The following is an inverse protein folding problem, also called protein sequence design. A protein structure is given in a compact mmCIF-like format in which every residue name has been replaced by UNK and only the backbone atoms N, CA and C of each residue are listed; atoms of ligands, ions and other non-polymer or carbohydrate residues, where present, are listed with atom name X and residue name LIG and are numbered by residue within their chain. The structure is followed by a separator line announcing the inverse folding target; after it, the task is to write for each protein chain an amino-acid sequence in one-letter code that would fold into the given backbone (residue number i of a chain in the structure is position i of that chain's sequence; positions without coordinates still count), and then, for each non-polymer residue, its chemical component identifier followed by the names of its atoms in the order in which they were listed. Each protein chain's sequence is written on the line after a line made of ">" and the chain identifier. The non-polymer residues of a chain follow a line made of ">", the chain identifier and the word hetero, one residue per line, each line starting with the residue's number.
data_IF_670404645103
#
_entry.id   IF_670404645103
#
_cell.length_a   1.000
_cell.length_b   1.000
_cell.length_c   1.000
_cell.angle_alpha   90.00
_cell.angle_beta   90.00
_cell.angle_gamma   90.00
#
_symmetry.space_group_name_H-M   'P 1'
#
loop_
_entity.id
_entity.type
_entity.pdbx_description
1 polymer ?
#
# COMPACT_ATOMS: atom_id res chain seq x y z
N UNK A 1 -11.08 -8.06 1.90
CA UNK A 1 -12.16 -7.14 1.27
C UNK A 1 -11.58 -6.02 0.69
N UNK A 2 -12.19 -5.74 -0.71
CA UNK A 2 -11.67 -4.50 -1.34
C UNK A 2 -12.72 -3.02 -0.83
N UNK A 3 -11.95 -2.23 -0.71
CA UNK A 3 -12.79 -1.13 -0.61
C UNK A 3 -12.61 0.02 -1.61
N UNK A 4 -12.50 -0.10 -2.77
CA UNK A 4 -12.14 0.57 -3.73
C UNK A 4 -13.26 1.41 -4.32
N UNK A 5 -14.50 1.42 -3.87
CA UNK A 5 -16.07 1.79 -3.96
C UNK A 5 -15.96 3.40 -3.29
N UNK A 6 -15.20 3.42 -2.09
CA UNK A 6 -15.26 4.31 -1.44
C UNK A 6 -14.39 5.45 -1.98
N UNK A 7 -13.50 5.01 -2.84
CA UNK A 7 -11.99 6.46 -2.96
C UNK A 7 -13.07 8.16 -3.61
N UNK A 8 -12.33 8.90 -3.34
CA UNK A 8 -12.72 9.97 -3.63
C UNK A 8 -11.80 10.52 -4.29
N UNK A 9 -11.70 10.88 -5.88
CA UNK A 9 -10.51 11.47 -6.41
C UNK A 9 -10.63 12.86 -5.69
N UNK A 10 -9.21 13.35 -5.88
CA UNK A 10 -8.96 14.70 -5.81
C UNK A 10 -7.92 15.31 -6.20
N UNK A 11 -7.91 16.42 -7.28
CA UNK A 11 -6.57 16.77 -8.24
C UNK A 11 -5.96 17.59 -7.36
N UNK A 12 -5.01 17.91 -7.30
CA UNK A 12 -3.87 18.30 -6.70
C UNK A 12 -3.55 19.90 -6.47
N UNK A 13 -4.44 20.78 -7.22
CA UNK A 13 -5.01 21.98 -6.83
C UNK A 13 -5.59 21.64 -5.74
N UNK A 14 -6.69 21.42 -5.69
CA UNK A 14 -7.89 20.89 -4.70
C UNK A 14 -7.44 20.80 -3.45
N UNK A 15 -6.49 19.56 -3.48
CA UNK A 15 -5.69 19.35 -1.95
C UNK A 15 -4.96 20.13 -1.44
N UNK A 16 -4.16 21.12 -2.02
CA UNK A 16 -3.38 22.09 -1.78
C UNK A 16 -4.43 23.36 -1.20
N UNK A 17 -5.55 23.65 -1.66
CA UNK A 17 -6.22 24.73 -1.38
C UNK A 17 -6.80 24.06 -0.04
N UNK A 18 -7.47 23.09 0.16
CA UNK A 18 -7.62 22.32 0.66
C UNK A 18 -7.06 22.54 2.28
N UNK A 19 -5.73 21.83 2.55
CA UNK A 19 -4.47 22.48 3.62
C UNK A 19 -3.97 23.87 4.00
N UNK A 20 -4.39 24.64 2.68
CA UNK A 20 -3.46 25.78 2.96
C UNK A 20 -3.89 26.48 4.13
N UNK A 21 -3.31 26.86 5.01
CA UNK A 21 -3.40 27.88 6.40
C UNK A 21 -3.80 26.84 7.63
N UNK A 22 -3.42 25.06 7.49
CA UNK A 22 -4.28 24.40 8.67
C UNK A 22 -2.79 23.99 9.33
N UNK A 23 -3.23 23.44 10.80
CA UNK A 23 -2.11 22.96 11.34
C UNK A 23 -2.21 21.50 11.07
N UNK A 24 -1.16 21.00 11.78
CA UNK A 24 -1.04 19.85 11.49
C UNK A 24 -2.13 18.93 12.00
N UNK A 25 -2.55 19.05 13.01
CA UNK A 25 -3.54 18.77 13.69
C UNK A 25 -5.08 18.64 13.71
N UNK A 26 -5.15 19.33 12.24
CA UNK A 26 -6.02 19.46 11.34
C UNK A 26 -6.26 18.52 10.17
N UNK A 27 -4.86 17.91 9.81
CA UNK A 27 -4.78 17.69 8.65
C UNK A 27 -4.48 16.00 8.96
N UNK A 28 -4.55 14.80 7.91
CA UNK A 28 -4.94 13.63 8.06
C UNK A 28 -3.93 13.08 6.54
N UNK A 29 -3.02 12.03 6.94
CA UNK A 29 -2.45 11.32 6.15
C UNK A 29 -2.95 11.20 4.61
N UNK A 30 -2.26 11.71 3.49
CA UNK A 30 -3.09 11.23 2.26
C UNK A 30 -1.62 10.71 1.46
N UNK A 31 -2.42 9.14 1.03
CA UNK A 31 -1.43 8.30 0.29
C UNK A 31 -2.06 7.95 -1.14
N UNK A 32 -1.23 7.30 -1.81
CA UNK A 32 -1.08 7.19 -3.65
C UNK A 32 -0.48 5.50 -3.91
N UNK A 33 -0.68 5.27 -4.71
CA UNK A 33 0.17 4.63 -5.09
C UNK A 33 1.58 3.54 -4.45
N UNK A 34 2.49 4.66 -3.95
CA UNK A 34 3.60 3.82 -2.97
C UNK A 34 3.77 4.13 -1.88
N UNK A 35 3.12 4.88 -1.44
CA UNK A 35 2.70 5.33 -0.02
C UNK A 35 2.49 6.98 -0.05
N UNK A 36 2.73 7.79 1.35
CA UNK A 36 1.55 8.94 1.72
C UNK A 36 2.82 9.72 0.67
N UNK A 37 1.90 10.57 -0.07
CA UNK A 37 2.00 12.18 -1.30
C UNK A 37 1.78 12.93 -0.39
N UNK A 38 1.31 13.24 0.87
CA UNK A 38 0.77 14.76 1.78
C UNK A 38 -0.01 14.30 2.67
N UNK A 39 -0.68 15.43 2.94
CA UNK A 39 -1.73 15.24 3.98
C UNK A 39 -3.30 16.21 2.80
N UNK A 40 -4.36 15.91 3.85
CA UNK A 40 -5.54 16.49 3.71
C UNK A 40 -6.34 16.90 4.79
N UNK A 41 -7.21 17.52 5.06
CA UNK A 41 -7.84 18.50 5.67
C UNK A 41 -9.17 17.29 6.68
N UNK A 42 -9.31 16.18 5.71
CA UNK A 42 -10.58 15.28 6.07
C UNK A 42 -9.69 13.71 5.95
N UNK A 43 -10.88 12.92 6.28
CA UNK A 43 -10.19 10.70 5.78
C UNK A 43 -11.74 10.60 5.24
N UNK A 44 -10.97 9.49 4.91
CA UNK A 44 -12.23 8.57 4.03
C UNK A 44 -11.98 7.26 4.28
N UNK A 45 -11.69 7.21 5.37
CA UNK A 45 -10.76 5.67 5.91
C UNK A 45 -10.62 5.95 7.34
N UNK A 46 -10.89 5.19 8.68
CA UNK A 46 -10.24 4.72 9.75
C UNK A 46 -10.12 3.37 9.97
N UNK A 47 -9.14 2.96 10.05
CA UNK A 47 -8.45 1.78 10.26
C UNK A 47 -7.57 1.14 9.87
N UNK A 48 -7.09 -0.24 9.52
CA UNK A 48 -5.95 -0.58 9.28
C UNK A 48 -6.73 -1.68 7.66
N UNK A 49 -5.54 -0.87 6.50
CA UNK A 49 -5.73 -1.80 5.66
C UNK A 49 -4.16 -2.20 4.89
N UNK A 50 -4.14 -2.57 3.54
CA UNK A 50 -3.07 -2.49 2.96
C UNK A 50 -3.87 -1.72 1.57
N UNK A 51 -2.87 -1.15 1.15
CA UNK A 51 -3.00 -0.58 0.06
C UNK A 51 -1.97 -1.04 -0.83
N UNK A 52 -2.57 -1.51 -2.31
CA UNK A 52 -1.44 -2.70 -3.06
C UNK A 52 -2.26 -1.03 -4.60
N UNK A 53 -0.86 -0.60 -5.10
CA UNK A 53 -0.50 0.12 -6.67
C UNK A 53 -1.62 -0.25 -7.47
N UNK A 54 -2.58 0.80 -8.16
CA UNK A 54 -3.25 0.23 -9.22
C UNK A 54 -2.45 0.71 -10.11
N UNK A 55 -1.95 1.91 -10.67
CA UNK A 55 -1.39 2.50 -11.53
C UNK A 55 0.35 3.11 -11.44
N UNK A 56 1.16 3.23 -11.75
CA UNK A 56 2.15 4.03 -11.71
C UNK A 56 3.09 3.56 -10.70
N UNK A 57 2.89 2.07 -9.48
CA UNK A 57 3.58 1.84 -8.92
C UNK A 57 4.89 0.65 -10.05
N UNK A 58 5.52 0.59 -9.34
CA UNK A 58 6.86 -0.37 -9.90
C UNK A 58 6.90 -1.95 -10.25
N UNK A 59 5.97 -2.17 -10.49
CA UNK A 59 5.10 -3.79 -10.60
C UNK A 59 6.38 -4.29 -11.10
N UNK A 60 6.85 -4.20 -12.37
CA UNK A 60 8.16 -5.14 -12.51
C UNK A 60 9.62 -5.35 -11.90
N UNK A 61 9.53 -4.30 -11.23
CA UNK A 61 11.00 -3.86 -10.19
C UNK A 61 10.65 -4.88 -8.79
N UNK A 62 11.22 -5.88 -8.92
CA UNK A 62 11.03 -7.24 -7.77
C UNK A 62 11.71 -6.50 -6.66
N UNK A 63 12.62 -5.36 -6.73
CA UNK A 63 12.47 -4.92 -5.04
C UNK A 63 11.87 -3.62 -4.55
N UNK A 64 11.39 -3.29 -5.65
CA UNK A 64 10.68 -2.39 -5.58
C UNK A 64 8.84 -2.46 -4.18
N UNK A 65 9.18 -2.03 -3.52
CA UNK A 65 7.58 -2.20 -2.85
C UNK A 65 6.58 -1.53 -3.43
N UNK A 66 5.56 -2.62 -3.72
CA UNK A 66 3.99 -2.60 -4.33
C UNK A 66 2.47 -2.36 -3.80
N UNK A 67 2.93 -2.95 -2.09
CA UNK A 67 1.76 -2.47 -1.43
C UNK A 67 2.61 -2.87 -0.10
N UNK A 68 1.25 -1.60 0.91
CA UNK A 68 2.19 -1.25 2.34
C UNK A 68 1.04 -1.32 3.41
N UNK A 69 1.39 -1.28 4.21
CA UNK A 69 -0.17 -1.16 5.63
C UNK A 69 -0.36 0.39 5.76
N UNK A 70 -1.11 0.63 5.88
CA UNK A 70 -1.70 2.59 6.51
C UNK A 70 -2.95 1.66 7.87
N UNK A 71 -2.65 2.55 8.63
CA UNK A 71 -3.38 2.49 10.30
C UNK A 71 -4.34 3.99 10.28
N UNK A 72 -5.07 3.81 11.16
CA UNK A 72 -5.57 5.06 11.06
C UNK A 72 -6.68 5.97 10.36
N UNK A 73 -6.73 7.43 10.86
CA UNK A 73 -7.86 8.47 9.70
C UNK A 73 -6.85 8.40 8.18
N UNK A 74 -7.52 8.41 7.18
CA UNK A 74 -6.72 8.83 5.92
C UNK A 74 -7.36 8.67 4.96
N UNK A 75 -7.04 9.16 3.65
CA UNK A 75 -7.29 9.69 2.67
C UNK A 75 -6.07 8.90 1.55
N UNK A 76 -7.14 8.14 0.97
CA UNK A 76 -6.34 7.27 -0.46
C UNK A 76 -6.89 7.48 -1.41
N UNK A 77 -5.80 7.97 -2.50
CA UNK A 77 -6.49 8.44 -3.61
C UNK A 77 -6.61 7.47 -4.45
N UNK A 78 -7.02 7.35 -6.00
CA UNK A 78 -7.15 6.39 -6.96
C UNK A 78 -6.21 5.67 -7.40
N UNK A 79 -5.32 5.65 -7.39
CA UNK A 79 -3.68 5.25 -7.76
C UNK A 79 -3.24 3.54 -6.50
N UNK A 80 -4.43 3.78 -6.05
CA UNK A 80 -4.10 2.52 -5.28
C UNK A 80 -5.53 1.79 -4.91
N UNK A 81 -5.09 0.49 -4.67
CA UNK A 81 -6.33 -0.36 -4.04
C UNK A 81 -6.39 -1.01 -2.60
N UNK A 82 -7.31 -0.39 -1.77
CA UNK A 82 -7.81 -0.79 -0.18
C UNK A 82 -8.44 -1.82 0.16
N UNK A 83 -7.63 -2.59 0.77
CA UNK A 83 -7.63 -3.83 1.03
C UNK A 83 -7.73 -4.35 2.67
N UNK A 84 -8.96 -4.37 3.14
CA UNK A 84 -8.99 -5.06 4.62
C UNK A 84 -8.49 -6.64 4.48
N UNK A 85 -7.44 -7.15 5.01
CA UNK A 85 -6.97 -8.66 5.28
C UNK A 85 -7.81 -9.26 6.04
N UNK A 86 -8.02 -10.61 5.91
CA UNK A 86 -8.76 -11.93 6.05
C UNK A 86 -7.77 -12.56 6.72
N UNK A 87 -6.57 -12.24 6.68
CA UNK A 87 -5.50 -13.24 7.53
C UNK A 87 -4.82 -11.74 7.75
N UNK A 88 -3.46 -12.41 8.03
CA UNK A 88 -2.27 -11.71 9.14
C UNK A 88 -2.06 -10.59 8.32
N UNK A 89 -2.03 -9.41 8.29
CA UNK A 89 -2.22 -8.35 7.79
C UNK A 89 -0.49 -8.24 7.14
N UNK A 90 0.26 -8.33 7.90
CA UNK A 90 1.75 -8.29 7.55
C UNK A 90 2.47 -9.54 6.76
N UNK A 91 1.39 -10.54 6.26
CA UNK A 91 1.66 -11.76 5.91
C UNK A 91 1.35 -11.81 4.44
N UNK A 92 -0.05 -11.16 4.29
CA UNK A 92 -0.20 -10.84 3.29
C UNK A 92 0.26 -9.29 2.41
N UNK A 93 0.82 -8.47 3.02
CA UNK A 93 1.44 -7.37 2.24
C UNK A 93 2.83 -8.02 1.64
N UNK A 94 3.53 -8.62 2.87
CA UNK A 94 4.42 -9.61 2.20
C UNK A 94 4.22 -10.45 0.61
N UNK A 95 3.32 -11.14 0.96
CA UNK A 95 2.98 -12.00 0.17
C UNK A 95 2.99 -11.34 -1.89
N UNK A 96 2.07 -9.86 -1.45
CA UNK A 96 1.60 -9.15 -2.58
C UNK A 96 2.82 -8.41 -2.76
N UNK A 97 4.14 -8.15 -2.11
CA UNK A 97 5.52 -7.48 -2.64
C UNK A 97 5.95 -8.78 -3.16
N UNK A 98 6.30 -10.12 -2.66
CA UNK A 98 6.69 -10.91 -3.51
C UNK A 98 6.31 -11.28 -4.82
N UNK A 99 4.75 -11.15 -5.03
CA UNK A 99 4.37 -11.26 -6.66
C UNK A 99 4.96 -10.94 -7.74
N UNK A 100 5.73 -11.89 -8.96
CA UNK A 100 5.66 -11.08 -9.83
C UNK A 100 4.41 -10.93 -11.10
N UNK A 101 4.27 -9.76 -10.91
CA UNK A 101 3.35 -9.16 -11.63
C UNK A 101 3.21 -8.55 -13.16
N UNK A 102 3.69 -9.38 -13.75
CA UNK A 102 4.14 -9.46 -15.30
C UNK A 102 2.88 -9.78 -16.25
N UNK A 103 2.34 -10.78 -15.86
CA UNK A 103 0.89 -11.73 -16.08
C UNK A 103 -0.11 -10.88 -15.52
N UNK A 104 -0.03 -9.95 -14.87
CA UNK A 104 -1.19 -9.13 -13.70
C UNK A 104 -1.71 -7.57 -14.86
N UNK A 105 -0.29 -7.27 -15.09
CA UNK A 105 -0.40 -5.34 -15.78
C UNK A 105 -0.69 -5.67 -16.62
N UNK A 106 -1.32 -4.56 -17.41
CA UNK A 106 -0.86 -3.75 -18.35
C UNK A 106 -0.90 -2.52 -18.80
N UNK A 107 -0.45 -1.87 -20.04
CA UNK A 107 0.08 -0.70 -20.77
C UNK A 107 1.54 -0.97 -20.91
N UNK A 108 2.03 0.03 -21.54
CA UNK A 108 3.12 0.93 -21.92
C UNK A 108 4.36 1.07 -21.07
N UNK A 109 3.76 2.74 -21.00
CA UNK A 109 4.19 3.72 -19.78
C UNK A 109 3.76 3.88 -18.64
N UNK A 110 2.46 3.52 -18.71
CA UNK A 110 2.47 3.56 -17.16
C UNK A 110 1.31 1.74 -17.29
N UNK A 111 2.16 1.24 -16.16
CA UNK A 111 1.55 -0.09 -15.78
C UNK A 111 0.68 -0.01 -14.89
N UNK A 112 -0.84 -0.80 -15.37
CA UNK A 112 -2.14 -0.77 -14.34
C UNK A 112 -2.32 -2.18 -13.75
N UNK A 113 -2.85 -2.51 -12.59
CA UNK A 113 -3.47 -3.71 -12.11
C UNK A 113 -4.91 -3.46 -11.99
N UNK A 114 -5.69 -3.78 -12.81
CA UNK A 114 -7.01 -3.40 -12.57
C UNK A 114 -7.41 -4.68 -11.45
N UNK A 115 -8.80 -4.07 -10.96
CA UNK A 115 -9.53 -5.07 -9.65
C UNK A 115 -9.51 -6.05 -10.07
N UNK A 116 -9.60 -6.02 -11.37
CA UNK A 116 -9.98 -7.77 -12.51
C UNK A 116 -8.85 -8.80 -12.10
N UNK A 117 -7.74 -8.21 -12.77
CA UNK A 117 -6.07 -8.93 -12.37
C UNK A 117 -6.20 -9.08 -11.17
N UNK A 118 -6.01 -7.74 -10.28
CA UNK A 118 -5.83 -8.14 -8.69
C UNK A 118 -6.75 -9.18 -7.86
N UNK A 119 -7.60 -9.62 -8.45
CA UNK A 119 -8.40 -10.62 -8.12
C UNK A 119 -8.43 -12.12 -8.29
N UNK A 120 -7.43 -12.16 -9.91
CA UNK A 120 -6.73 -13.29 -10.27
C UNK A 120 -5.58 -13.93 -9.58
N UNK A 121 -4.88 -12.85 -8.45
CA UNK A 121 -3.65 -13.19 -8.02
C UNK A 121 -3.89 -14.43 -7.08
N UNK A 122 -2.66 -15.29 -6.96
CA UNK A 122 -3.52 -16.57 -5.98
C UNK A 122 -2.20 -16.09 -4.65
N UNK A 123 -2.71 -16.22 -3.25
CA UNK A 123 -1.66 -15.86 -2.35
C UNK A 123 -2.01 -17.37 -1.28
N UNK A 124 -0.86 -18.01 -0.98
CA UNK A 124 -1.39 -19.62 -0.11
C UNK A 124 -1.57 -18.75 1.35
N UNK A 125 -2.94 -19.14 1.56
CA UNK A 125 -2.96 -19.35 3.08
C UNK A 125 -3.00 -20.53 3.94
N UNK A 126 -1.50 -20.29 4.57
CA UNK A 126 -1.41 -21.18 5.98
C UNK A 126 -1.69 -21.12 6.85
N UNK A 127 -1.67 -21.91 7.99
CA UNK A 127 -2.25 -21.97 9.11
C UNK A 127 -2.25 -20.18 9.63
N UNK A 128 -2.25 -19.62 10.73
CA UNK A 128 -2.01 -18.13 11.00
C UNK A 128 -1.17 -18.84 11.86
N UNK A 129 -0.56 -19.35 12.60
CA UNK A 129 0.32 -19.37 13.53
C UNK A 129 1.85 -19.06 12.52
N UNK A 130 1.60 -20.16 11.08
CA UNK A 130 2.74 -20.31 10.36
C UNK A 130 2.84 -18.96 9.46
N UNK A 131 1.52 -17.94 9.11
CA UNK A 131 1.74 -16.70 8.84
C UNK A 131 2.36 -15.94 9.52
N UNK A 132 1.97 -16.04 11.13
CA UNK A 132 2.88 -15.35 11.91
C UNK A 132 4.32 -15.48 12.03
N UNK A 133 4.34 -16.76 12.07
CA UNK A 133 5.97 -16.82 11.73
C UNK A 133 6.91 -16.44 10.82
N UNK A 134 6.46 -16.64 9.69
CA UNK A 134 6.81 -16.17 8.41
C UNK A 134 6.78 -14.15 8.35
N UNK A 135 6.04 -13.66 8.64
CA UNK A 135 5.99 -12.22 8.67
C UNK A 135 7.20 -11.78 9.91
N UNK A 136 7.27 -12.70 10.58
CA UNK A 136 8.33 -12.12 11.83
C UNK A 136 9.65 -12.48 11.87
N UNK A 137 9.63 -13.38 10.82
CA UNK A 137 11.17 -13.74 10.44
C UNK A 137 11.13 -13.15 9.01
N UNK A 138 10.34 -12.36 8.31
CA UNK A 138 10.84 -11.42 7.49
C UNK A 138 11.01 -10.18 7.83
N UNK A 139 10.51 -9.71 8.85
CA UNK A 139 10.48 -8.23 9.67
C UNK A 139 11.92 -8.59 10.10
N UNK A 140 12.26 -9.66 10.85
CA UNK A 140 13.95 -9.54 11.73
C UNK A 140 14.84 -9.51 10.11
N UNK A 141 14.66 -10.07 9.42
CA UNK A 141 15.79 -9.86 8.38
C UNK A 141 15.52 -8.49 7.91
N UNK A 142 14.66 -7.54 7.57
CA UNK A 142 14.76 -6.44 7.60
C UNK A 142 15.93 -5.41 8.89
N UNK A 143 14.94 -5.87 9.42
CA UNK A 143 16.01 -5.05 10.70
C UNK A 143 17.22 -5.64 10.48
N UNK A 144 17.74 -6.87 10.41
CA UNK A 144 19.08 -7.11 10.38
C UNK A 144 20.19 -6.18 9.21
N UNK A 145 19.11 -6.44 8.11
CA UNK A 145 19.65 -5.59 6.83
C UNK A 145 19.76 -3.95 7.07
N UNK A 146 19.28 -3.62 7.74
CA UNK A 146 19.39 -1.60 8.01
C UNK A 146 20.32 -1.80 8.98
N UNK A 147 20.31 -2.39 10.29
CA UNK A 147 21.73 -2.21 10.70
C UNK A 147 22.55 -2.54 9.70
N UNK A 148 22.95 -3.70 9.68
CA UNK A 148 24.17 -4.18 8.54
C UNK A 148 24.44 -2.59 7.50
N UNK A 149 23.44 -2.28 7.11
CA UNK A 149 23.74 -0.82 6.32
C UNK A 149 24.05 0.33 7.10
N UNK A 150 23.74 0.58 7.90
CA UNK A 150 24.05 1.78 9.20
C UNK A 150 25.39 1.64 9.47
N UNK A 151 26.21 0.00 9.77
CA UNK A 151 27.14 0.15 10.05
C UNK A 151 28.40 0.20 8.88
N UNK A 152 27.76 0.40 7.64
CA UNK A 152 29.23 0.69 6.70
C UNK A 152 29.07 2.25 6.47
N UNK A 153 28.00 2.65 6.93
CA UNK A 153 27.53 4.35 5.99
C UNK A 153 28.92 5.19 7.22
#
# INVERSE_FOLDING_TARGET
>A
INYDSYRKPINSYDRKNRVLGKSKDELYPYYGATGQIGFIDDFLFNGEYILLGEDAAPFLDKKAQKAYMIKGKSWVNNHAHILQSLVFPEYLTNCLNSIDYFDYVYGTTRLKLTQENMNRILVPVPSIEEQCKIAQAINNLFVLIESIKASLS
#
